data_IF_356509417738
#
_entry.id   IF_356509417738
#
_cell.length_a   1.000
_cell.length_b   1.000
_cell.length_c   1.000
_cell.angle_alpha   90.00
_cell.angle_beta   90.00
_cell.angle_gamma   90.00
#
_symmetry.space_group_name_H-M   'P 1'
#
loop_
_entity.id
_entity.type
_entity.pdbx_description
1 polymer ?
#
# COMPACT_ATOMS: atom_id res chain seq x y z
N UNK A 1 22.53 -8.25 -7.27
CA UNK A 1 23.68 -7.12 -7.64
C UNK A 1 22.95 -5.87 -7.27
N UNK A 2 23.64 -4.97 -6.75
CA UNK A 2 23.28 -3.30 -6.29
C UNK A 2 22.89 -2.41 -7.96
N UNK A 3 21.86 -2.11 -8.02
CA UNK A 3 21.58 -1.44 -8.81
C UNK A 3 22.45 -0.53 -9.75
N UNK A 4 22.84 -0.31 -10.49
CA UNK A 4 24.09 1.03 -11.19
C UNK A 4 23.08 2.49 -10.81
N UNK A 5 23.61 3.33 -11.30
CA UNK A 5 23.04 4.82 -11.01
C UNK A 5 22.44 5.36 -12.26
N UNK A 6 20.96 5.39 -11.92
CA UNK A 6 20.43 5.64 -13.33
C UNK A 6 19.03 4.11 -13.46
N UNK A 7 19.56 3.49 -12.82
CA UNK A 7 18.91 1.80 -13.30
C UNK A 7 17.13 2.41 -12.75
N UNK A 8 17.31 2.97 -11.38
CA UNK A 8 15.80 3.47 -10.78
C UNK A 8 14.81 4.22 -11.49
N UNK A 9 15.41 5.00 -11.66
CA UNK A 9 15.23 6.24 -12.61
C UNK A 9 14.19 6.02 -13.66
N UNK A 10 15.40 5.06 -14.44
CA UNK A 10 14.90 4.26 -16.09
C UNK A 10 13.71 3.55 -15.15
N UNK A 11 13.37 2.72 -14.92
CA UNK A 11 12.84 1.58 -14.38
C UNK A 11 11.32 2.69 -14.05
N UNK A 12 11.20 3.44 -13.36
CA UNK A 12 10.17 4.31 -12.84
C UNK A 12 9.49 4.70 -14.00
N UNK A 13 10.53 5.47 -14.75
CA UNK A 13 9.86 6.14 -16.10
C UNK A 13 9.70 4.52 -17.03
N UNK A 14 9.89 3.82 -17.19
CA UNK A 14 9.64 2.28 -18.09
C UNK A 14 7.64 2.29 -17.25
N UNK A 15 8.08 2.32 -16.34
CA UNK A 15 6.83 1.87 -15.70
C UNK A 15 5.41 2.44 -15.68
N UNK A 16 6.19 3.90 -15.69
CA UNK A 16 4.51 5.10 -15.48
C UNK A 16 4.21 4.89 -17.18
N UNK A 17 5.44 4.91 -18.51
CA UNK A 17 5.18 4.35 -19.71
C UNK A 17 4.10 4.08 -20.02
N UNK A 18 4.52 2.55 -19.27
CA UNK A 18 4.02 1.29 -19.81
C UNK A 18 2.07 1.47 -18.91
N UNK A 19 2.48 2.43 -18.25
CA UNK A 19 0.94 2.35 -17.41
C UNK A 19 0.16 3.20 -18.71
N UNK A 20 0.95 4.38 -19.26
CA UNK A 20 0.18 5.43 -19.75
C UNK A 20 -0.34 4.67 -20.97
N UNK A 21 0.43 3.80 -21.51
CA UNK A 21 -0.24 2.85 -22.85
C UNK A 21 -0.92 2.08 -22.54
N UNK A 22 -1.02 1.41 -21.41
CA UNK A 22 -2.55 0.18 -21.26
C UNK A 22 -3.78 1.52 -21.00
N UNK A 23 -3.58 2.53 -20.86
CA UNK A 23 -4.76 3.33 -20.12
C UNK A 23 -5.02 4.28 -21.37
N UNK A 24 -4.54 3.47 -22.09
CA UNK A 24 -5.11 4.03 -23.53
C UNK A 24 -6.46 3.14 -23.96
N UNK A 25 -6.09 2.00 -23.59
CA UNK A 25 -6.90 0.74 -23.90
C UNK A 25 -8.23 0.76 -22.44
N UNK A 26 -7.96 1.21 -21.29
CA UNK A 26 -8.89 0.68 -20.53
C UNK A 26 -8.40 1.60 -18.85
N UNK A 27 -9.14 1.38 -17.86
CA UNK A 27 -8.97 1.44 -17.13
C UNK A 27 -7.64 1.06 -16.32
N UNK A 28 -6.38 1.43 -15.61
CA UNK A 28 -5.33 1.18 -15.42
C UNK A 28 -4.96 1.79 -14.00
N UNK A 29 -4.94 0.89 -12.88
CA UNK A 29 -4.70 1.19 -11.53
C UNK A 29 -2.51 0.57 -10.92
N UNK A 30 -1.89 2.08 -11.17
CA UNK A 30 -0.68 2.22 -10.83
C UNK A 30 -0.36 1.56 -9.78
N UNK A 31 0.08 0.52 -8.49
CA UNK A 31 0.54 0.42 -7.30
C UNK A 31 2.08 0.85 -7.07
N UNK A 32 2.36 1.98 -5.93
CA UNK A 32 3.62 2.41 -6.35
C UNK A 32 3.64 2.10 -4.38
N UNK A 33 4.36 1.02 -3.76
CA UNK A 33 4.36 0.66 -2.47
C UNK A 33 5.49 1.07 -1.69
N UNK A 34 5.46 1.29 -0.87
CA UNK A 34 6.68 1.90 0.36
C UNK A 34 7.30 3.43 -0.83
N UNK A 35 6.26 4.34 -0.36
CA UNK A 35 6.76 6.01 -1.45
C UNK A 35 8.26 6.03 -0.21
N UNK A 36 8.44 6.07 0.89
CA UNK A 36 9.41 6.73 1.86
C UNK A 36 10.69 6.08 0.86
N UNK A 37 10.76 5.11 0.68
CA UNK A 37 12.30 4.32 0.36
C UNK A 37 12.38 4.71 -1.08
N UNK A 38 11.50 5.82 -2.22
CA UNK A 38 11.94 6.02 -3.44
C UNK A 38 12.05 7.68 -3.27
N UNK A 39 11.33 8.22 -2.47
CA UNK A 39 10.99 9.27 -2.25
C UNK A 39 11.37 10.28 -0.64
N UNK A 40 12.25 9.56 0.14
CA UNK A 40 12.22 9.98 1.05
C UNK A 40 13.40 11.19 1.18
N UNK A 41 14.04 11.18 0.34
CA UNK A 41 14.93 12.34 0.22
C UNK A 41 15.11 13.25 -1.08
N UNK A 42 15.47 14.24 -1.18
CA UNK A 42 16.03 15.18 -1.66
C UNK A 42 16.82 14.38 -3.60
N UNK A 43 16.68 14.57 -4.51
CA UNK A 43 17.64 13.78 -5.54
C UNK A 43 17.04 13.37 -6.77
N UNK A 44 17.62 12.48 -7.74
CA UNK A 44 17.75 12.29 -9.05
C UNK A 44 15.89 11.30 -9.12
N UNK A 45 16.03 10.47 -8.30
CA UNK A 45 15.03 9.40 -8.00
C UNK A 45 13.38 9.99 -7.45
N UNK A 46 13.85 11.13 -6.69
CA UNK A 46 12.39 11.65 -6.14
C UNK A 46 11.90 13.01 -7.48
N UNK A 47 12.73 13.70 -8.12
CA UNK A 47 12.86 14.26 -9.38
C UNK A 47 11.94 13.82 -10.50
N UNK A 48 12.46 11.79 -10.59
CA UNK A 48 11.97 11.35 -11.68
C UNK A 48 10.31 10.61 -11.80
N UNK A 49 9.98 10.87 -9.82
CA UNK A 49 8.93 10.21 -9.29
C UNK A 49 8.15 11.43 -9.54
N UNK A 50 8.23 12.86 -8.97
CA UNK A 50 7.58 13.63 -9.33
C UNK A 50 7.59 14.14 -11.01
N UNK A 51 7.99 13.83 -11.87
CA UNK A 51 7.75 14.14 -13.19
C UNK A 51 6.89 13.02 -13.91
N UNK A 52 7.09 11.99 -13.35
CA UNK A 52 5.83 10.98 -13.48
C UNK A 52 4.67 11.33 -13.06
N UNK A 53 4.40 11.28 -11.60
CA UNK A 53 3.32 11.59 -11.23
C UNK A 53 2.51 12.78 -11.90
N UNK A 54 3.00 14.04 -12.29
CA UNK A 54 3.19 15.20 -12.90
C UNK A 54 2.13 14.57 -14.14
N UNK A 55 3.05 14.13 -14.96
CA UNK A 55 2.87 13.37 -16.17
C UNK A 55 1.26 12.59 -16.23
N UNK A 56 1.00 11.69 -15.34
CA UNK A 56 -0.45 11.18 -15.30
C UNK A 56 -1.79 11.91 -15.05
N UNK A 57 -1.85 13.32 -14.74
CA UNK A 57 -2.69 14.01 -14.41
C UNK A 57 -3.14 14.36 -15.85
N UNK A 58 -2.70 14.11 -16.92
CA UNK A 58 -3.00 14.28 -18.30
C UNK A 58 -3.71 12.85 -19.01
N UNK A 59 -3.86 11.88 -18.19
CA UNK A 59 -4.25 10.44 -18.14
C UNK A 59 -5.47 9.95 -17.36
N UNK A 60 -6.70 10.46 -17.79
CA UNK A 60 -8.18 10.45 -16.74
C UNK A 60 -7.78 8.93 -16.44
N UNK A 61 -7.88 8.07 -17.30
CA UNK A 61 -7.81 6.25 -17.19
C UNK A 61 -6.98 5.30 -16.48
N UNK A 62 -5.40 6.33 -16.09
CA UNK A 62 -4.86 6.08 -14.96
C UNK A 62 -4.81 6.43 -13.59
N UNK A 63 -4.97 5.38 -12.58
CA UNK A 63 -4.98 5.95 -11.33
C UNK A 63 -3.74 5.71 -10.54
N UNK A 64 -3.39 6.45 -9.89
CA UNK A 64 -1.70 5.64 -8.85
C UNK A 64 -2.39 6.12 -7.40
N UNK A 65 -2.38 4.53 -6.98
CA UNK A 65 -2.34 4.28 -5.61
C UNK A 65 -1.05 4.28 -5.12
N UNK A 66 -0.50 4.95 -4.17
CA UNK A 66 0.43 4.61 -3.26
C UNK A 66 0.83 4.02 -1.92
N UNK A 67 1.28 3.31 -1.21
CA UNK A 67 1.37 3.00 0.03
C UNK A 67 2.57 3.88 1.13
N UNK A 68 2.36 3.88 2.03
CA UNK A 68 3.34 4.51 3.21
C UNK A 68 2.99 4.49 4.61
N UNK A 69 4.49 3.52 5.26
CA UNK A 69 4.25 3.10 6.48
C UNK A 69 4.30 4.55 7.69
N UNK A 70 4.87 5.35 6.95
CA UNK A 70 4.85 7.10 7.67
C UNK A 70 4.95 7.78 6.39
N UNK A 71 3.76 8.37 6.45
CA UNK A 71 3.86 9.76 5.22
C UNK A 71 4.49 10.84 5.85
N UNK A 72 5.30 11.14 7.22
CA UNK A 72 5.78 11.75 7.32
C UNK A 72 7.63 11.56 6.88
N UNK A 73 8.09 10.46 6.82
CA UNK A 73 9.12 9.92 5.71
C UNK A 73 8.83 10.44 4.18
N UNK A 74 7.79 11.05 3.86
CA UNK A 74 7.46 11.33 2.43
C UNK A 74 8.07 12.45 2.21
N UNK A 75 8.64 13.00 0.92
CA UNK A 75 9.04 14.24 0.89
C UNK A 75 8.32 15.07 0.40
N UNK A 76 7.92 15.82 1.15
CA UNK A 76 6.55 17.21 1.04
C UNK A 76 6.30 17.65 -0.53
N UNK A 77 7.30 17.42 -1.47
CA UNK A 77 6.91 17.93 -3.07
C UNK A 77 6.08 16.48 -3.35
N UNK A 78 6.44 15.04 -2.95
CA UNK A 78 5.49 13.82 -3.78
C UNK A 78 4.00 14.18 -2.79
N UNK A 79 4.02 14.67 -1.30
CA UNK A 79 2.72 14.96 -0.87
C UNK A 79 1.52 16.01 -1.25
N UNK A 80 2.32 16.83 -1.94
CA UNK A 80 1.55 18.20 -2.33
C UNK A 80 0.04 17.55 -2.92
N UNK A 81 -0.92 18.56 -2.66
CA UNK A 81 -2.23 18.19 -3.09
C UNK A 81 -2.90 18.09 -4.46
N UNK A 82 -1.65 18.53 -5.43
CA UNK A 82 -1.65 18.51 -6.72
C UNK A 82 -1.02 17.02 -7.16
N UNK A 83 -0.92 16.42 -6.78
CA UNK A 83 -0.18 15.25 -7.13
C UNK A 83 -1.60 13.65 -6.30
N UNK A 84 -1.09 14.08 -4.76
CA UNK A 84 -2.48 12.99 -4.20
C UNK A 84 -3.67 13.70 -3.46
N UNK A 85 -4.86 13.92 -4.14
CA UNK A 85 -6.20 14.10 -3.90
C UNK A 85 -6.78 13.57 -2.75
N UNK A 86 -6.58 12.51 -2.67
CA UNK A 86 -7.44 11.50 -1.41
C UNK A 86 -5.89 11.10 -0.86
N UNK A 87 -6.10 10.70 0.52
CA UNK A 87 -5.30 10.53 1.45
C UNK A 87 -6.50 9.38 2.28
N UNK A 88 -6.09 8.06 2.57
CA UNK A 88 -6.96 7.22 3.37
C UNK A 88 -5.46 6.53 4.40
N UNK A 89 -6.36 6.76 5.51
CA UNK A 89 -5.46 6.90 6.99
C UNK A 89 -6.16 5.19 7.08
N UNK A 90 -5.28 4.43 7.21
CA UNK A 90 -4.98 2.82 7.63
C UNK A 90 -5.05 3.02 9.37
N UNK A 91 -5.64 3.04 10.46
CA UNK A 91 -5.90 3.19 11.71
C UNK A 91 -5.98 1.20 12.29
N UNK A 92 -5.16 1.04 13.40
CA UNK A 92 -5.66 0.12 14.10
C UNK A 92 -6.87 0.04 14.05
N UNK A 93 -7.43 -1.67 13.84
CA UNK A 93 -8.72 -2.01 13.37
C UNK A 93 -9.25 -1.86 14.96
N UNK A 94 -10.28 -1.68 14.76
CA UNK A 94 -11.37 -2.20 16.02
C UNK A 94 -11.67 -3.57 16.31
N UNK A 95 -12.46 -3.57 17.61
CA UNK A 95 -12.68 -4.67 18.45
C UNK A 95 -13.44 -5.71 17.14
N UNK A 96 -14.26 -4.93 16.31
CA UNK A 96 -15.31 -5.59 15.32
C UNK A 96 -14.71 -5.65 14.20
N UNK A 97 -13.95 -5.12 13.54
CA UNK A 97 -12.76 -5.40 12.64
C UNK A 97 -11.92 -6.47 12.94
N UNK A 98 -11.36 -6.59 13.74
CA UNK A 98 -10.24 -7.99 14.26
C UNK A 98 -11.37 -9.09 14.28
N UNK A 99 -12.36 -9.19 14.91
CA UNK A 99 -13.65 -10.20 14.63
C UNK A 99 -13.92 -10.84 13.20
N UNK A 100 -14.33 -9.73 12.44
CA UNK A 100 -14.17 -9.99 10.68
C UNK A 100 -12.85 -10.47 10.33
N UNK A 101 -12.02 -9.83 10.44
CA UNK A 101 -10.60 -10.40 9.71
C UNK A 101 -10.34 -11.74 10.27
N UNK A 102 -10.31 -11.96 12.04
CA UNK A 102 -9.87 -13.25 12.49
C UNK A 102 -10.47 -14.73 11.48
N UNK A 103 -11.74 -14.52 11.07
CA UNK A 103 -12.77 -15.25 10.63
C UNK A 103 -12.56 -15.12 9.03
N UNK A 104 -11.76 -14.35 8.14
CA UNK A 104 -11.43 -14.16 6.93
C UNK A 104 -10.43 -14.94 6.95
N UNK A 105 -9.59 -14.34 7.84
CA UNK A 105 -7.89 -15.06 7.50
C UNK A 105 -8.09 -16.76 8.44
N UNK A 106 -8.93 -17.19 8.94
CA UNK A 106 -9.03 -18.24 9.38
C UNK A 106 -9.56 -19.41 8.38
N UNK A 107 -10.01 -18.62 7.19
CA UNK A 107 -10.59 -19.66 5.98
C UNK A 107 -11.64 -20.72 6.95
N UNK A 108 -11.80 -21.87 5.72
CA UNK A 108 -12.84 -22.76 6.37
C UNK A 108 -11.92 -23.93 7.36
N UNK A 109 -10.48 -24.05 7.60
CA UNK A 109 -9.91 -24.37 8.52
C UNK A 109 -9.96 -24.65 9.43
N UNK A 110 -10.49 -23.75 10.16
CA UNK A 110 -11.16 -23.65 11.91
C UNK A 110 -12.29 -23.12 11.90
N UNK A 111 -13.09 -24.26 12.27
CA UNK A 111 -14.65 -24.00 13.22
C UNK A 111 -14.69 -23.47 14.71
N UNK A 112 -14.23 -22.89 15.19
CA UNK A 112 -14.29 -22.38 15.93
C UNK A 112 -16.26 -21.32 16.26
N UNK A 113 -16.86 -21.72 17.17
CA UNK A 113 -18.04 -21.05 17.89
C UNK A 113 -17.90 -19.63 17.74
N UNK A 114 -18.88 -18.88 17.42
CA UNK A 114 -18.94 -17.20 17.46
C UNK A 114 -18.64 -16.28 18.62
N UNK A 115 -18.85 -17.40 19.94
CA UNK A 115 -18.32 -16.94 21.02
C UNK A 115 -17.02 -16.63 20.83
N UNK A 116 -15.92 -18.09 20.56
CA UNK A 116 -14.79 -17.98 20.85
C UNK A 116 -13.89 -16.90 19.86
N UNK A 117 -14.60 -16.73 18.51
CA UNK A 117 -13.96 -15.21 17.67
C UNK A 117 -14.56 -14.06 18.41
N UNK A 118 -15.31 -14.37 19.37
CA UNK A 118 -15.43 -12.54 20.26
C UNK A 118 -14.54 -12.67 20.94
N UNK A 119 -14.41 -13.78 21.75
CA UNK A 119 -12.83 -13.66 23.02
C UNK A 119 -11.65 -13.20 22.51
N UNK A 120 -11.84 -14.19 21.30
CA UNK A 120 -10.39 -13.80 20.37
C UNK A 120 -10.08 -12.26 19.70
N UNK A 121 -10.80 -11.82 19.63
CA UNK A 121 -11.29 -10.22 19.04
C UNK A 121 -10.79 -9.61 20.54
N UNK A 122 -11.57 -9.69 20.88
CA UNK A 122 -11.18 -8.97 22.66
C UNK A 122 -10.22 -8.88 23.12
N UNK A 123 -9.15 -9.90 23.12
CA UNK A 123 -7.75 -10.60 23.86
C UNK A 123 -6.46 -9.80 22.51
N UNK A 124 -7.21 -9.24 21.73
CA UNK A 124 -6.05 -8.54 20.55
C UNK A 124 -5.94 -7.14 20.07
N UNK A 125 -5.73 -6.75 21.11
CA UNK A 125 -6.17 -5.22 21.61
C UNK A 125 -4.93 -4.69 20.65
N UNK A 126 -4.89 -3.64 19.59
CA UNK A 126 -3.61 -3.34 19.00
C UNK A 126 -3.14 -4.30 17.99
N UNK A 127 -3.74 -5.05 17.87
CA UNK A 127 -3.27 -6.19 16.63
C UNK A 127 -3.89 -5.90 15.55
N UNK A 128 -2.50 -5.97 14.30
CA UNK A 128 -3.13 -5.77 13.10
C UNK A 128 -3.15 -6.73 11.72
N UNK A 129 -3.48 -6.98 10.97
CA UNK A 129 -3.80 -7.65 9.99
C UNK A 129 -2.27 -8.98 9.83
N UNK A 130 -1.66 -8.51 10.31
CA UNK A 130 0.08 -9.13 10.27
C UNK A 130 -0.25 -9.98 11.45
N UNK A 131 -0.09 -9.47 12.55
CA UNK A 131 -0.68 -9.86 13.93
C UNK A 131 -1.75 -11.03 14.23
N UNK A 132 -2.82 -11.10 13.99
CA UNK A 132 -4.06 -11.77 13.44
C UNK A 132 -3.82 -13.16 12.66
N UNK A 133 -3.17 -13.30 11.67
CA UNK A 133 -2.64 -13.85 10.48
C UNK A 133 -1.61 -14.80 11.97
N UNK A 134 -0.51 -14.36 12.33
CA UNK A 134 0.52 -15.36 12.99
C UNK A 134 -0.07 -15.60 14.52
N UNK A 135 -1.57 -15.63 14.98
CA UNK A 135 -2.28 -16.08 15.29
C UNK A 135 -2.80 -17.19 15.01
N UNK A 136 -3.72 -17.36 13.77
CA UNK A 136 -4.18 -18.04 12.97
C UNK A 136 -3.31 -18.93 12.83
N UNK A 137 -1.99 -19.01 12.28
CA UNK A 137 -1.15 -19.43 11.67
C UNK A 137 -0.39 -20.53 13.33
N UNK A 138 -0.47 -19.80 14.35
CA UNK A 138 0.45 -21.06 15.26
C UNK A 138 -1.13 -22.07 16.47
N UNK A 139 -2.14 -21.55 15.23
CA UNK A 139 -3.35 -22.70 15.74
C UNK A 139 -2.86 -23.92 15.29
N UNK A 140 -2.81 -23.70 14.00
CA UNK A 140 -2.41 -24.88 12.73
C UNK A 140 -1.23 -25.80 12.92
N UNK A 141 -0.26 -25.58 13.98
CA UNK A 141 0.68 -26.76 14.48
C UNK A 141 0.53 -27.19 15.20
#
# INVERSE_FOLDING_TARGET
MRPKPGDTEALIGETFERAKRLAVEGLVVLLVLHLESVCGKPGRILNQMNNMLDSVRRQPALIVVTTSADPNEVHESVKSASRFHNVIFLGVPSESERLEMLKLLSGDDLCLPQERWSELAKMTPGYVAADLTLVINKSRR
#
